data_IF_336881938303
#
_entry.id   IF_336881938303
#
_cell.length_a   1.000
_cell.length_b   1.000
_cell.length_c   1.000
_cell.angle_alpha   90.00
_cell.angle_beta   90.00
_cell.angle_gamma   90.00
#
_symmetry.space_group_name_H-M   'P 1'
#
loop_
_entity.id
_entity.type
_entity.pdbx_description
1 polymer ?
#
# COMPACT_ATOMS: atom_id res chain seq x y z
N UNK A 1 26.27 -50.93 -23.56
CA UNK A 1 25.28 -50.02 -22.97
C UNK A 1 26.30 -48.88 -22.70
N UNK A 2 25.44 -47.59 -22.92
CA UNK A 2 25.98 -46.34 -23.11
C UNK A 2 25.87 -45.47 -21.78
N UNK A 3 27.03 -45.52 -21.03
CA UNK A 3 26.82 -45.23 -19.41
C UNK A 3 27.07 -43.51 -20.16
N UNK A 4 25.78 -42.99 -19.74
CA UNK A 4 25.06 -41.90 -19.68
C UNK A 4 26.38 -40.58 -18.95
N UNK A 5 27.02 -39.90 -19.45
CA UNK A 5 28.05 -38.90 -18.50
C UNK A 5 26.92 -38.25 -17.36
N UNK A 6 27.79 -38.58 -16.74
CA UNK A 6 27.09 -37.49 -15.46
C UNK A 6 26.77 -35.67 -15.52
N UNK A 7 27.57 -35.25 -16.54
CA UNK A 7 26.88 -33.96 -17.83
C UNK A 7 25.53 -34.21 -17.98
N UNK A 8 25.26 -35.01 -18.44
CA UNK A 8 24.33 -35.12 -19.15
C UNK A 8 23.03 -35.46 -18.47
N UNK A 9 22.59 -36.06 -17.40
CA UNK A 9 21.80 -35.81 -16.34
C UNK A 9 21.67 -34.61 -15.41
N UNK A 10 22.92 -34.26 -15.44
CA UNK A 10 22.66 -32.87 -15.03
C UNK A 10 22.01 -32.05 -15.81
N UNK A 11 22.43 -31.84 -16.94
CA UNK A 11 21.69 -31.33 -18.02
C UNK A 11 20.32 -31.53 -18.35
N UNK A 12 19.93 -32.78 -18.30
CA UNK A 12 18.30 -32.94 -18.25
C UNK A 12 17.55 -32.73 -17.04
N UNK A 13 18.11 -32.46 -15.75
CA UNK A 13 17.35 -31.73 -14.63
C UNK A 13 17.38 -30.24 -14.76
N UNK A 14 18.49 -29.81 -15.46
CA UNK A 14 18.98 -28.12 -15.25
C UNK A 14 17.39 -27.87 -16.53
N UNK A 15 17.47 -28.36 -17.68
CA UNK A 15 15.95 -28.42 -19.08
C UNK A 15 15.13 -28.31 -18.27
N UNK A 16 14.80 -29.40 -17.35
CA UNK A 16 13.28 -30.05 -16.77
C UNK A 16 13.16 -29.10 -15.53
N UNK A 17 13.80 -28.12 -14.82
CA UNK A 17 13.88 -26.69 -13.71
C UNK A 17 13.10 -25.48 -14.85
N UNK A 18 13.66 -25.54 -15.61
CA UNK A 18 13.89 -24.23 -16.81
C UNK A 18 12.41 -24.50 -17.28
N UNK A 19 11.92 -25.73 -17.95
CA UNK A 19 10.85 -25.82 -18.69
C UNK A 19 9.57 -25.49 -17.60
N UNK A 20 9.78 -25.99 -16.31
CA UNK A 20 8.57 -26.16 -15.46
C UNK A 20 8.08 -24.69 -14.78
N UNK A 21 9.46 -23.70 -14.35
CA UNK A 21 9.42 -22.45 -14.27
C UNK A 21 8.72 -21.88 -15.75
N UNK A 22 8.93 -22.10 -16.97
CA UNK A 22 8.43 -21.24 -17.77
C UNK A 22 7.20 -21.78 -18.20
N UNK A 23 6.24 -22.90 -17.93
CA UNK A 23 5.11 -23.03 -17.97
C UNK A 23 4.90 -24.27 -18.84
N UNK A 24 6.06 -24.49 -19.70
CA UNK A 24 5.92 -25.45 -20.49
C UNK A 24 6.53 -26.97 -20.45
N UNK A 25 5.71 -27.56 -19.48
CA UNK A 25 6.52 -28.92 -19.25
C UNK A 25 6.28 -29.73 -20.77
N UNK A 26 7.02 -30.94 -20.91
CA UNK A 26 7.06 -31.94 -21.80
C UNK A 26 6.84 -32.87 -21.32
N UNK A 27 6.54 -33.01 -20.06
CA UNK A 27 5.53 -34.21 -19.78
C UNK A 27 4.72 -34.57 -19.51
N UNK A 28 3.78 -35.95 -20.20
CA UNK A 28 2.11 -35.28 -20.44
C UNK A 28 1.44 -35.25 -19.36
N UNK A 29 1.88 -35.70 -17.96
CA UNK A 29 1.24 -35.39 -16.85
C UNK A 29 1.10 -34.23 -16.76
N UNK A 30 2.34 -33.39 -16.57
CA UNK A 30 2.32 -32.21 -16.11
C UNK A 30 1.45 -31.23 -17.24
N UNK A 31 1.79 -31.87 -18.57
CA UNK A 31 0.85 -30.90 -20.23
C UNK A 31 -0.65 -31.23 -19.23
N UNK A 32 -0.55 -31.99 -19.08
CA UNK A 32 -1.95 -32.25 -18.41
C UNK A 32 -2.80 -31.39 -17.47
N UNK A 33 -2.20 -31.53 -16.46
CA UNK A 33 -2.27 -30.78 -15.55
C UNK A 33 -2.48 -29.33 -15.68
N UNK A 34 -1.81 -28.70 -16.59
CA UNK A 34 -1.81 -27.57 -17.28
C UNK A 34 -2.66 -27.10 -17.95
N UNK A 35 -3.56 -28.17 -18.89
CA UNK A 35 -4.41 -28.27 -19.50
C UNK A 35 -5.69 -28.13 -18.84
N UNK A 36 -5.86 -28.84 -18.11
CA UNK A 36 -6.55 -28.75 -16.54
C UNK A 36 -7.01 -27.45 -15.82
N UNK A 37 -6.02 -26.62 -15.73
CA UNK A 37 -5.57 -25.30 -15.30
C UNK A 37 -5.41 -25.27 -14.23
N UNK A 38 -4.63 -26.88 -14.02
CA UNK A 38 -3.65 -26.58 -12.23
C UNK A 38 -2.56 -26.21 -12.27
N UNK A 39 -1.87 -25.56 -11.53
CA UNK A 39 -0.81 -24.97 -11.41
C UNK A 39 0.28 -26.39 -11.07
N UNK A 40 1.43 -25.72 -11.82
CA UNK A 40 2.56 -26.81 -11.67
C UNK A 40 3.65 -26.53 -10.56
N UNK A 41 3.68 -26.57 -9.18
CA UNK A 41 4.95 -26.22 -8.77
C UNK A 41 6.69 -26.82 -8.90
N UNK A 42 7.61 -25.95 -8.50
CA UNK A 42 8.54 -26.53 -8.76
C UNK A 42 9.19 -26.95 -7.69
N UNK A 43 9.12 -28.26 -7.62
CA UNK A 43 9.63 -29.47 -6.60
C UNK A 43 10.17 -31.10 -7.41
N UNK A 44 11.25 -31.00 -6.53
CA UNK A 44 11.87 -32.55 -6.75
C UNK A 44 11.12 -33.56 -7.85
N UNK A 45 9.97 -33.80 -7.03
CA UNK A 45 9.14 -34.94 -7.68
C UNK A 45 8.13 -34.34 -9.43
N UNK A 46 8.20 -33.32 -9.57
CA UNK A 46 7.92 -32.65 -10.84
C UNK A 46 8.98 -32.59 -11.88
N UNK A 47 10.41 -32.11 -11.41
CA UNK A 47 12.11 -32.02 -11.78
C UNK A 47 11.95 -33.31 -12.74
N UNK A 48 12.14 -34.21 -11.50
CA UNK A 48 12.35 -35.93 -11.62
C UNK A 48 11.62 -36.45 -12.85
N UNK A 49 10.11 -36.25 -12.91
CA UNK A 49 8.95 -36.61 -13.95
C UNK A 49 9.10 -35.83 -15.45
N UNK A 50 10.12 -34.51 -15.15
CA UNK A 50 9.71 -33.83 -16.36
C UNK A 50 11.63 -34.17 -17.33
N UNK A 51 12.29 -34.41 -16.35
CA UNK A 51 13.34 -35.07 -16.93
C UNK A 51 13.52 -36.20 -17.40
N UNK A 52 12.38 -37.24 -17.15
CA UNK A 52 12.22 -39.23 -17.50
C UNK A 52 12.97 -39.29 -16.78
N UNK A 53 13.46 -39.11 -15.27
CA UNK A 53 14.80 -39.42 -14.94
C UNK A 53 14.11 -40.11 -13.16
N UNK A 54 14.87 -41.27 -12.21
CA UNK A 54 14.52 -41.72 -11.56
C UNK A 54 14.49 -40.51 -10.33
N UNK A 55 13.74 -40.24 -9.14
CA UNK A 55 14.01 -39.21 -7.91
C UNK A 55 15.67 -39.75 -7.31
N UNK A 56 15.57 -40.94 -7.20
CA UNK A 56 17.12 -41.45 -6.57
C UNK A 56 18.30 -41.08 -7.57
N UNK A 57 18.31 -40.74 -8.53
CA UNK A 57 19.57 -39.96 -9.51
C UNK A 57 19.50 -38.51 -9.05
N UNK A 58 17.98 -37.35 -8.94
CA UNK A 58 18.08 -36.89 -8.62
C UNK A 58 18.45 -36.19 -7.09
N UNK A 59 18.55 -37.50 -6.22
CA UNK A 59 18.79 -37.25 -4.84
C UNK A 59 20.28 -36.85 -4.52
N UNK A 60 20.69 -37.90 -6.06
CA UNK A 60 22.58 -38.33 -5.75
C UNK A 60 23.19 -36.52 -6.20
N UNK A 61 22.06 -35.55 -6.87
CA UNK A 61 22.46 -34.59 -7.40
C UNK A 61 22.30 -33.34 -6.43
N UNK A 62 23.07 -33.22 -5.43
CA UNK A 62 23.16 -31.97 -4.38
C UNK A 62 22.70 -30.55 -5.13
N UNK A 63 23.58 -30.51 -6.02
CA UNK A 63 23.49 -28.97 -6.77
C UNK A 63 22.75 -28.55 -7.26
N UNK A 64 21.58 -29.78 -8.11
CA UNK A 64 20.15 -29.78 -8.49
C UNK A 64 19.53 -29.50 -7.56
N UNK A 65 19.12 -29.87 -6.38
CA UNK A 65 18.65 -29.74 -5.23
C UNK A 65 18.43 -28.73 -4.99
N UNK A 66 19.57 -27.93 -4.54
CA UNK A 66 19.67 -26.90 -4.31
C UNK A 66 19.52 -25.59 -4.58
N UNK A 67 19.53 -25.96 -6.01
CA UNK A 67 19.00 -24.96 -7.31
C UNK A 67 17.51 -25.13 -6.96
N UNK A 68 16.52 -25.99 -6.83
CA UNK A 68 15.76 -26.20 -6.67
C UNK A 68 15.33 -25.45 -5.31
N UNK A 69 15.90 -25.76 -4.20
CA UNK A 69 15.18 -25.17 -3.07
C UNK A 69 15.45 -23.48 -3.06
N UNK A 70 16.45 -23.14 -4.04
CA UNK A 70 16.82 -21.50 -4.23
C UNK A 70 15.82 -20.77 -4.51
N UNK A 71 15.11 -22.00 -5.91
CA UNK A 71 14.52 -21.43 -6.66
C UNK A 71 13.03 -21.43 -5.89
N UNK A 72 12.60 -22.34 -5.20
CA UNK A 72 11.41 -22.58 -4.41
C UNK A 72 10.90 -21.40 -3.67
N UNK A 73 12.30 -21.19 -2.48
CA UNK A 73 12.20 -19.65 -1.91
C UNK A 73 12.24 -18.62 -2.15
N UNK A 74 13.20 -18.39 -3.42
CA UNK A 74 13.60 -16.95 -3.97
C UNK A 74 12.36 -16.16 -3.84
N UNK A 75 11.08 -16.66 -4.64
CA UNK A 75 9.88 -15.63 -4.51
C UNK A 75 9.60 -14.92 -3.80
N UNK A 76 9.61 -16.14 -2.64
CA UNK A 76 8.75 -15.99 -1.22
C UNK A 76 9.20 -15.14 -0.20
N UNK A 77 10.76 -15.11 -0.21
CA UNK A 77 11.10 -14.30 0.20
C UNK A 77 11.25 -12.74 0.16
N UNK A 78 11.04 -12.97 -1.81
CA UNK A 78 10.93 -11.37 -2.25
C UNK A 78 9.48 -10.63 -1.88
N UNK A 79 9.06 -12.01 -1.83
CA UNK A 79 7.19 -11.43 -1.66
C UNK A 79 7.02 -10.93 -0.21
N UNK A 80 7.27 -11.61 0.57
CA UNK A 80 7.83 -11.18 2.24
C UNK A 80 8.39 -9.99 2.68
N UNK A 81 9.31 -9.65 2.17
CA UNK A 81 9.75 -8.62 2.06
C UNK A 81 9.31 -7.30 1.43
N UNK A 82 8.69 -7.64 0.51
CA UNK A 82 7.64 -6.78 -0.68
C UNK A 82 6.38 -6.28 0.87
N UNK A 83 5.84 -7.17 1.37
CA UNK A 83 4.65 -7.35 2.24
C UNK A 83 5.24 -6.57 3.60
N UNK A 84 6.20 -7.06 4.07
CA UNK A 84 7.02 -6.00 5.46
C UNK A 84 6.93 -4.43 5.13
N UNK A 85 7.50 -4.45 3.56
CA UNK A 85 7.63 -2.53 3.49
C UNK A 85 5.89 -2.48 3.37
N UNK A 86 5.23 -3.05 2.79
CA UNK A 86 3.82 -1.81 2.49
C UNK A 86 3.12 -2.05 3.41
N UNK A 87 3.44 -2.75 4.46
CA UNK A 87 3.01 -2.46 5.99
C UNK A 87 3.14 -1.50 6.75
N UNK A 88 4.63 -1.35 6.99
CA UNK A 88 5.13 0.00 7.07
C UNK A 88 4.35 0.97 6.78
N UNK A 89 4.66 1.11 5.37
CA UNK A 89 4.39 2.25 4.60
C UNK A 89 2.64 2.55 4.73
N UNK A 90 1.96 1.68 4.60
CA UNK A 90 0.49 2.07 5.54
C UNK A 90 0.33 2.37 6.88
N UNK A 91 1.21 1.48 7.71
CA UNK A 91 1.43 2.16 9.13
C UNK A 91 1.85 3.62 9.13
N UNK A 92 3.02 4.04 8.70
CA UNK A 92 3.33 5.70 8.04
C UNK A 92 1.98 6.16 7.67
N UNK A 93 1.48 5.94 6.21
CA UNK A 93 0.43 7.09 6.33
C UNK A 93 -0.74 6.92 7.34
N UNK A 94 -1.27 6.08 7.82
CA UNK A 94 -2.17 6.10 8.39
C UNK A 94 -1.81 6.98 9.75
N UNK A 95 -0.89 6.87 10.27
CA UNK A 95 -0.14 7.61 11.37
C UNK A 95 0.08 9.23 10.81
N UNK A 96 0.07 9.44 9.69
CA UNK A 96 0.03 10.53 9.08
C UNK A 96 -1.17 11.14 8.34
N UNK A 97 -2.11 10.37 8.49
CA UNK A 97 -3.43 10.90 8.15
C UNK A 97 -4.14 11.50 9.11
N UNK A 98 -3.44 10.58 10.33
CA UNK A 98 -4.68 11.30 11.43
C UNK A 98 -3.84 11.90 12.68
N UNK A 99 -2.60 11.99 12.35
CA UNK A 99 -1.99 13.61 12.75
C UNK A 99 -2.94 14.86 11.66
N UNK A 100 -2.65 14.35 11.01
CA UNK A 100 -3.66 15.66 10.19
C UNK A 100 -5.09 15.94 9.75
N UNK A 101 -6.06 15.20 10.52
CA UNK A 101 -7.40 15.03 11.00
C UNK A 101 -7.38 15.77 12.29
N UNK A 102 -6.21 15.27 13.55
CA UNK A 102 -6.09 16.10 14.26
C UNK A 102 -5.75 17.61 14.47
N UNK A 103 -4.96 17.61 13.66
CA UNK A 103 -4.46 19.62 13.02
C UNK A 103 -5.81 20.16 12.46
N UNK A 104 -6.00 19.32 11.69
CA UNK A 104 -7.39 19.80 10.81
C UNK A 104 -8.43 19.73 11.99
N UNK A 105 -8.97 19.57 12.74
CA UNK A 105 -9.83 19.58 13.84
C UNK A 105 -9.46 20.67 14.83
N UNK A 106 -8.05 20.52 15.41
CA UNK A 106 -7.40 21.97 15.72
C UNK A 106 -8.24 23.45 14.92
N UNK A 107 -7.99 23.45 13.84
CA UNK A 107 -7.75 24.72 12.97
C UNK A 107 -9.42 25.12 13.04
N UNK A 108 -10.00 24.55 12.67
CA UNK A 108 -11.60 24.49 12.46
C UNK A 108 -12.10 24.79 14.26
N UNK A 109 -11.96 24.37 15.47
CA UNK A 109 -11.81 24.81 16.98
C UNK A 109 -11.19 26.71 16.77
N UNK A 110 -9.99 26.81 16.32
CA UNK A 110 -10.15 28.04 16.33
C UNK A 110 -10.50 29.05 15.49
N UNK A 111 -10.88 28.25 14.48
CA UNK A 111 -11.53 29.57 13.60
C UNK A 111 -13.03 29.67 13.87
N UNK A 112 -13.72 28.59 14.93
CA UNK A 112 -14.56 29.23 15.68
C UNK A 112 -14.96 30.10 16.89
N UNK A 113 -13.82 29.87 17.30
CA UNK A 113 -13.19 30.98 18.34
C UNK A 113 -12.96 32.19 18.03
N UNK A 114 -12.14 32.59 16.75
CA UNK A 114 -12.30 34.00 16.15
C UNK A 114 -13.24 34.16 15.42
N UNK A 115 -13.77 33.66 15.05
CA UNK A 115 -15.33 34.18 14.68
C UNK A 115 -16.08 34.85 15.56
N UNK A 116 -16.29 33.87 16.64
CA UNK A 116 -17.22 34.29 17.82
C UNK A 116 -16.17 35.85 18.55
N UNK A 117 -15.13 35.55 18.31
CA UNK A 117 -14.52 37.23 18.81
C UNK A 117 -14.67 38.30 18.02
N UNK A 118 -14.79 37.74 16.65
CA UNK A 118 -14.96 38.87 15.85
C UNK A 118 -16.28 39.30 16.12
N UNK A 119 -17.61 38.35 15.83
CA UNK A 119 -18.73 38.77 16.37
C UNK A 119 -19.34 39.89 17.57
N UNK A 120 -18.48 39.09 18.61
CA UNK A 120 -18.23 40.15 20.02
C UNK A 120 -18.18 41.02 19.51
N UNK A 121 -16.63 41.28 19.12
CA UNK A 121 -16.42 42.52 18.25
C UNK A 121 -17.79 43.79 17.53
N UNK A 122 -17.86 43.18 16.99
CA UNK A 122 -18.95 43.96 16.13
C UNK A 122 -19.85 44.32 16.64
N UNK A 123 -20.72 43.56 17.80
CA UNK A 123 -21.34 43.89 18.82
C UNK A 123 -21.34 44.74 19.31
N UNK A 124 -20.12 45.29 20.05
CA UNK A 124 -19.47 46.14 20.73
C UNK A 124 -19.66 47.27 20.43
N UNK A 125 -18.83 47.23 18.70
CA UNK A 125 -18.63 48.34 18.39
C UNK A 125 -19.97 49.08 18.02
N UNK A 126 -21.27 48.46 17.24
CA UNK A 126 -22.21 48.87 16.75
C UNK A 126 -23.26 49.07 18.39
N UNK A 127 -22.16 48.82 19.62
CA UNK A 127 -23.21 49.79 20.69
C UNK A 127 -22.92 50.62 21.41
N UNK A 128 -21.25 51.16 21.09
CA UNK A 128 -20.54 52.42 21.06
C UNK A 128 -21.21 53.37 20.32
N UNK A 129 -21.56 53.18 18.47
CA UNK A 129 -21.71 53.69 17.89
C UNK A 129 -23.22 54.19 17.80
N UNK A 130 -24.11 53.55 18.88
CA UNK A 130 -25.63 53.45 18.86
C UNK A 130 -25.44 54.66 20.46
N UNK A 131 -24.64 54.36 21.56
CA UNK A 131 -24.35 55.35 22.68
C UNK A 131 -24.59 56.63 22.07
N UNK A 132 -23.12 56.93 21.28
CA UNK A 132 -22.52 58.23 21.05
C UNK A 132 -23.38 59.12 19.59
N UNK A 133 -24.21 57.62 19.20
CA UNK A 133 -25.42 58.58 18.32
C UNK A 133 -26.18 59.33 19.52
N UNK A 134 -27.07 58.20 20.29
CA UNK A 134 -28.29 58.89 21.55
C UNK A 134 -27.55 60.12 22.18
N UNK A 135 -26.49 60.19 22.42
CA UNK A 135 -25.81 61.50 23.33
C UNK A 135 -25.70 62.90 22.19
N UNK A 136 -26.05 62.55 20.91
CA UNK A 136 -25.91 63.70 20.09
C UNK A 136 -27.45 64.39 19.86
N UNK A 137 -28.34 63.77 20.30
CA UNK A 137 -29.53 64.35 20.09
C UNK A 137 -29.84 65.91 21.00
N UNK A 138 -29.41 66.88 20.31
CA UNK A 138 -29.69 68.50 20.77
C UNK A 138 -31.20 68.51 20.56
N UNK A 139 -32.22 68.71 21.85
CA UNK A 139 -33.65 68.74 21.50
C UNK A 139 -33.52 69.95 20.90
N UNK A 140 -34.41 70.25 19.40
CA UNK A 140 -34.76 71.34 18.82
C UNK A 140 -35.73 72.18 20.02
N UNK A 141 -35.07 73.50 20.26
CA UNK A 141 -35.91 74.26 21.19
C UNK A 141 -36.21 75.55 19.97
N UNK A 142 -37.67 75.65 19.64
CA UNK A 142 -38.00 76.75 18.65
C UNK A 142 -37.96 78.03 19.13
N UNK A 143 -37.42 79.21 18.37
CA UNK A 143 -37.23 80.14 18.78
C UNK A 143 -38.68 81.05 19.06
N UNK A 144 -38.24 81.69 19.93
CA UNK A 144 -39.75 82.05 21.15
C UNK A 144 -39.70 83.67 19.54
N UNK A 145 -40.62 83.93 19.00
CA UNK A 145 -41.34 85.35 18.13
C UNK A 145 -41.05 86.40 18.71
N UNK A 146 -39.59 87.09 18.23
CA UNK A 146 -40.14 88.49 19.36
C UNK A 146 -40.37 89.33 18.28
N UNK A 147 -42.06 89.08 18.65
CA UNK A 147 -42.78 90.27 17.62
C UNK A 147 -43.41 91.04 18.95
N UNK A 148 -42.86 91.87 18.50
CA UNK A 148 -43.82 93.80 18.56
C UNK A 148 -43.71 94.10 20.09
#
# INVERSE_FOLDING_TARGET
>A
MIEESCDEIDRDFNLAIDRILQKCPSHPELVAKLKKGQTIRLNPMNVAKEAKRGRSTLYERTAILDRIKILEKGPLARLQAKLDGLNRTNKQLTEDRDRALDAAAAMIIRMRELEKETDRGKRRAARQDRSEAGNNVVAFRPPDDMGK
#
